data_IF_657017075884
#
_entry.id   IF_657017075884
#
_cell.length_a   1.000
_cell.length_b   1.000
_cell.length_c   1.000
_cell.angle_alpha   90.00
_cell.angle_beta   90.00
_cell.angle_gamma   90.00
#
_symmetry.space_group_name_H-M   'P 1'
#
loop_
_entity.id
_entity.type
_entity.pdbx_description
1 polymer ?
#
# COMPACT_ATOMS: atom_id res chain seq x y z
N UNK A 1 3.75 6.77 28.46
CA UNK A 1 2.88 6.29 27.58
C UNK A 1 1.56 7.09 28.06
N UNK A 2 0.87 7.62 27.35
CA UNK A 2 -0.92 7.95 27.78
C UNK A 2 -1.54 6.41 27.32
N UNK A 3 -1.91 6.16 28.24
CA UNK A 3 -3.15 5.10 28.02
C UNK A 3 -4.48 5.84 27.81
N UNK A 4 -4.40 6.18 26.09
CA UNK A 4 -5.41 6.21 25.46
C UNK A 4 -6.41 5.35 25.22
N UNK A 5 -7.85 5.25 25.57
CA UNK A 5 -8.54 4.17 25.76
C UNK A 5 -8.57 4.21 23.99
N UNK A 6 -8.72 5.00 22.98
CA UNK A 6 -9.09 4.97 21.63
C UNK A 6 -7.71 4.19 21.14
N UNK A 7 -6.09 4.26 21.45
CA UNK A 7 -4.98 3.93 21.25
C UNK A 7 -5.05 2.62 21.96
N UNK A 8 -5.29 2.40 22.51
CA UNK A 8 -5.70 0.86 23.37
C UNK A 8 -6.35 0.11 22.04
N UNK A 9 -7.78 0.45 21.75
CA UNK A 9 -8.79 -0.24 20.70
C UNK A 9 -7.73 -0.43 19.63
N UNK A 10 -6.89 0.70 19.38
CA UNK A 10 -6.87 0.84 17.87
C UNK A 10 -5.35 -0.29 17.42
N UNK A 11 -5.05 -0.56 18.50
CA UNK A 11 -3.60 -1.55 18.99
C UNK A 11 -4.20 -3.10 19.42
N UNK A 12 -5.20 -3.06 19.94
CA UNK A 12 -6.28 -4.43 19.90
C UNK A 12 -6.49 -5.25 18.59
N UNK A 13 -6.96 -4.55 17.73
CA UNK A 13 -7.65 -4.17 16.48
C UNK A 13 -6.48 -4.60 15.62
N UNK A 14 -5.28 -3.99 15.19
CA UNK A 14 -4.21 -4.29 14.64
C UNK A 14 -3.49 -6.07 15.10
N UNK A 15 -3.49 -5.81 16.44
CA UNK A 15 -3.18 -7.47 16.81
C UNK A 15 -4.11 -8.22 16.47
N UNK A 16 -5.28 -7.96 16.67
CA UNK A 16 -6.30 -9.48 15.58
C UNK A 16 -5.89 -9.05 14.55
N UNK A 17 -5.98 -8.60 13.59
CA UNK A 17 -5.87 -8.33 12.00
C UNK A 17 -3.91 -8.90 11.82
N UNK A 18 -3.05 -8.74 12.51
CA UNK A 18 -1.55 -8.93 12.41
C UNK A 18 -2.29 -10.93 12.48
N UNK A 19 -2.66 -11.35 13.75
CA UNK A 19 -2.49 -12.35 14.06
C UNK A 19 -3.19 -13.68 13.01
N UNK A 20 -3.94 -12.63 12.10
CA UNK A 20 -4.88 -13.76 11.41
C UNK A 20 -3.88 -14.26 9.94
N UNK A 21 -2.76 -13.66 9.95
CA UNK A 21 -1.23 -13.59 8.74
C UNK A 21 0.08 -14.08 9.72
N UNK A 22 -0.32 -14.49 11.18
CA UNK A 22 0.67 -15.11 11.60
C UNK A 22 2.27 -13.87 11.92
N UNK A 23 1.21 -13.13 11.78
CA UNK A 23 2.72 -11.49 11.74
C UNK A 23 3.37 -11.27 10.29
N UNK A 24 3.11 -11.91 9.59
CA UNK A 24 3.74 -12.34 8.34
C UNK A 24 3.55 -10.53 7.29
N UNK A 25 4.11 -9.48 7.10
CA UNK A 25 3.93 -8.58 6.65
C UNK A 25 3.68 -8.76 5.18
N UNK A 26 4.64 -9.80 4.58
CA UNK A 26 4.64 -10.18 3.11
C UNK A 26 2.78 -10.65 2.79
N UNK A 27 2.46 -12.09 3.27
CA UNK A 27 0.86 -12.66 3.35
C UNK A 27 -0.07 -11.82 3.66
N UNK A 28 0.23 -10.59 4.56
CA UNK A 28 -0.75 -9.51 4.73
C UNK A 28 -1.03 -8.54 3.21
N UNK A 29 0.45 -7.78 3.06
CA UNK A 29 0.19 -7.63 1.51
C UNK A 29 -0.14 -8.06 0.53
N UNK A 30 0.29 -9.46 0.67
CA UNK A 30 -0.17 -10.51 -0.88
C UNK A 30 -1.83 -10.39 -0.36
N UNK A 31 -1.95 -10.70 0.35
CA UNK A 31 -4.19 -10.70 0.62
C UNK A 31 -4.53 -9.39 -0.21
N UNK A 32 -4.32 -7.91 0.22
CA UNK A 32 -4.42 -7.20 -0.44
C UNK A 32 -4.46 -6.62 -1.52
N UNK A 33 -3.50 -6.73 -1.86
CA UNK A 33 -3.52 -7.10 -3.57
C UNK A 33 -4.16 -8.05 -3.99
N UNK A 34 -4.55 -9.21 -3.96
CA UNK A 34 -5.60 -10.21 -4.15
C UNK A 34 -6.95 -9.85 -4.36
N UNK A 35 -7.11 -8.75 -3.14
CA UNK A 35 -8.75 -7.71 -3.43
C UNK A 35 -8.65 -7.27 -4.30
N UNK A 36 -7.53 -6.26 -4.66
CA UNK A 36 -7.51 -4.55 -5.16
C UNK A 36 -7.91 -5.93 -6.70
N UNK A 37 -7.20 -6.95 -7.28
CA UNK A 37 -6.91 -7.28 -8.62
C UNK A 37 -8.51 -7.95 -8.38
N UNK A 38 -9.49 -8.69 -7.28
CA UNK A 38 -10.55 -8.78 -7.62
C UNK A 38 -11.44 -7.85 -8.02
N UNK A 39 -11.14 -6.56 -7.20
CA UNK A 39 -11.90 -5.11 -7.67
C UNK A 39 -11.80 -4.98 -8.82
N UNK A 40 -10.89 -5.11 -9.49
CA UNK A 40 -10.55 -4.59 -11.08
C UNK A 40 -10.94 -3.74 -11.25
N UNK A 41 -12.28 -3.00 -12.20
CA UNK A 41 -12.47 -1.57 -12.68
C UNK A 41 -13.53 -0.51 -11.44
N UNK A 42 -13.82 -1.10 -10.51
CA UNK A 42 -14.58 -0.47 -9.36
C UNK A 42 -13.30 -0.39 -8.28
N UNK A 43 -12.23 0.09 -8.61
CA UNK A 43 -10.77 0.49 -7.90
C UNK A 43 -10.50 1.50 -8.58
N UNK A 44 -10.63 2.48 -7.39
CA UNK A 44 -10.55 3.70 -7.75
C UNK A 44 -9.43 4.59 -7.52
N UNK A 45 -8.71 4.73 -8.86
CA UNK A 45 -6.69 5.49 -8.32
C UNK A 45 -6.99 6.53 -8.08
N UNK A 46 -5.98 6.99 -7.02
CA UNK A 46 -5.99 8.11 -7.11
C UNK A 46 -5.43 8.90 -7.97
N UNK A 47 -5.79 10.11 -8.40
CA UNK A 47 -5.53 11.49 -9.60
C UNK A 47 -4.10 11.64 -9.22
N UNK A 48 -2.81 11.36 -10.75
CA UNK A 48 -1.33 11.42 -10.36
C UNK A 48 -1.66 13.26 -9.77
N UNK A 49 -0.61 12.87 -8.74
CA UNK A 49 -0.42 14.47 -8.08
C UNK A 49 0.45 15.62 -9.54
N UNK A 50 -0.42 16.14 -10.08
CA UNK A 50 0.60 16.87 -11.66
C UNK A 50 1.33 17.25 -10.84
N UNK A 51 2.76 17.33 -11.02
CA UNK A 51 3.82 18.02 -10.35
C UNK A 51 5.08 16.96 -9.51
N UNK A 52 5.29 15.90 -9.49
CA UNK A 52 5.89 14.59 -9.07
C UNK A 52 5.88 13.83 -10.08
N UNK A 53 7.37 14.70 -10.46
CA UNK A 53 8.22 14.22 -12.24
C UNK A 53 9.32 12.86 -11.24
N UNK A 54 8.33 11.57 -11.76
CA UNK A 54 9.37 10.48 -11.11
C UNK A 54 10.94 10.34 -11.51
N UNK A 55 11.50 10.90 -10.92
CA UNK A 55 13.21 10.92 -10.65
C UNK A 55 13.35 9.81 -12.10
N UNK A 56 12.82 8.45 -11.86
CA UNK A 56 12.71 7.12 -12.72
C UNK A 56 12.44 7.59 -14.46
N UNK A 57 11.66 8.42 -14.45
CA UNK A 57 11.13 8.84 -16.29
C UNK A 57 12.40 9.39 -16.59
N UNK A 58 13.01 10.18 -15.98
CA UNK A 58 14.21 10.75 -16.29
C UNK A 58 15.46 9.66 -17.08
N UNK A 59 15.89 8.37 -16.31
CA UNK A 59 16.51 7.50 -16.94
C UNK A 59 16.23 6.60 -17.95
N UNK A 60 14.31 6.71 -18.62
CA UNK A 60 14.37 5.92 -19.64
C UNK A 60 14.59 6.85 -20.77
N UNK A 61 15.53 7.67 -21.40
CA UNK A 61 15.72 8.06 -22.51
C UNK A 61 16.10 7.10 -23.64
N UNK A 62 15.40 6.93 -24.90
CA UNK A 62 15.52 5.88 -25.44
C UNK A 62 17.00 6.40 -25.96
N UNK A 63 18.39 5.93 -25.75
CA UNK A 63 19.27 6.04 -26.60
C UNK A 63 18.84 5.89 -28.34
N UNK A 64 18.19 6.98 -29.02
CA UNK A 64 18.51 7.08 -29.98
C UNK A 64 19.87 7.44 -30.79
N UNK A 65 20.51 6.86 -31.34
CA UNK A 65 22.22 6.86 -31.73
C UNK A 65 22.08 5.38 -33.02
N UNK A 66 21.20 5.96 -34.28
CA UNK A 66 22.60 6.18 -35.48
C UNK A 66 22.87 5.04 -36.13
#
# INVERSE_FOLDING_TARGET
MRDDPIVAEVRRTREELAARFNFDVDAIFADMQSRQTTLGQRLVLPKKRRGLVDESDRQRKPVLAE
#
